data_IF_712972962141
#
_entry.id   IF_712972962141
#
_cell.length_a   1.000
_cell.length_b   1.000
_cell.length_c   1.000
_cell.angle_alpha   90.00
_cell.angle_beta   90.00
_cell.angle_gamma   90.00
#
_symmetry.space_group_name_H-M   'P 1'
#
loop_
_entity.id
_entity.type
_entity.pdbx_description
1 polymer ?
#
# COMPACT_ATOMS: atom_id res chain seq x y z
N UNK A 1 23.29 2.50 -31.16
CA UNK A 1 23.70 1.69 -29.79
C UNK A 1 22.26 2.52 -29.08
N UNK A 2 22.26 1.08 -28.85
CA UNK A 2 20.62 0.82 -27.76
C UNK A 2 21.16 1.71 -26.49
N UNK A 3 20.08 2.99 -26.12
CA UNK A 3 20.16 3.36 -24.85
C UNK A 3 19.91 1.97 -23.88
N UNK A 4 19.86 1.55 -22.67
CA UNK A 4 19.96 0.61 -21.82
C UNK A 4 18.31 1.31 -20.78
N UNK A 5 17.54 0.34 -20.74
CA UNK A 5 16.20 0.19 -20.97
C UNK A 5 16.11 1.00 -19.29
N UNK A 6 15.17 1.77 -18.97
CA UNK A 6 15.44 2.71 -17.78
C UNK A 6 15.23 1.11 -16.58
N UNK A 7 15.91 1.33 -15.75
CA UNK A 7 15.93 0.16 -14.76
C UNK A 7 14.31 0.35 -13.97
N UNK A 8 13.41 -0.70 -13.77
CA UNK A 8 12.54 -0.32 -13.04
C UNK A 8 12.72 0.43 -11.90
N UNK A 9 12.10 1.61 -11.38
CA UNK A 9 12.17 2.72 -10.11
C UNK A 9 11.81 1.70 -9.25
N UNK A 10 12.61 1.26 -7.83
CA UNK A 10 11.97 0.35 -6.77
C UNK A 10 10.45 0.89 -6.90
N UNK A 11 9.58 0.13 -6.97
CA UNK A 11 7.83 0.71 -6.64
C UNK A 11 7.87 1.81 -5.62
N UNK A 12 8.66 1.89 -4.42
CA UNK A 12 8.71 2.92 -3.40
C UNK A 12 8.78 4.50 -3.86
N UNK A 13 9.46 4.28 -5.03
CA UNK A 13 9.49 5.90 -5.63
C UNK A 13 8.52 5.89 -7.25
N UNK A 14 7.97 4.76 -7.28
CA UNK A 14 7.17 4.83 -8.68
C UNK A 14 5.65 6.32 -8.14
N UNK A 15 5.49 6.23 -9.25
CA UNK A 15 4.80 7.50 -8.85
C UNK A 15 3.15 7.19 -8.46
N UNK A 16 2.92 5.63 -8.57
CA UNK A 16 2.33 4.91 -8.27
C UNK A 16 1.95 4.94 -6.72
N UNK A 17 3.07 4.87 -6.17
CA UNK A 17 3.19 4.59 -4.67
C UNK A 17 2.69 5.96 -3.45
N UNK A 18 3.24 7.11 -4.61
CA UNK A 18 3.17 8.84 -4.29
C UNK A 18 1.52 8.74 -4.35
N UNK A 19 0.57 8.34 -5.19
CA UNK A 19 -0.98 8.50 -5.61
C UNK A 19 -1.58 7.88 -4.76
N UNK A 20 -0.82 6.31 -3.80
CA UNK A 20 -2.04 6.03 -2.83
C UNK A 20 -1.93 7.23 -1.42
N UNK A 21 -0.61 7.41 -1.69
CA UNK A 21 -0.39 8.12 0.01
C UNK A 21 -1.69 9.56 -0.53
N UNK A 22 -1.44 10.23 -1.43
CA UNK A 22 -2.89 11.18 -1.18
C UNK A 22 -4.37 10.56 -1.40
N UNK A 23 -4.97 9.66 -1.34
CA UNK A 23 -6.17 9.06 -1.43
C UNK A 23 -6.31 9.19 0.07
N UNK A 24 -7.77 9.38 0.37
CA UNK A 24 -8.18 8.69 1.63
C UNK A 24 -7.97 7.43 2.13
N UNK A 25 -7.38 7.35 3.35
CA UNK A 25 -6.92 5.89 4.17
C UNK A 25 -8.30 4.76 3.42
N UNK A 26 -9.63 5.43 4.29
CA UNK A 26 -10.50 4.70 3.86
C UNK A 26 -11.32 4.15 2.38
N UNK A 27 -11.05 5.08 1.63
CA UNK A 27 -10.92 4.97 0.13
C UNK A 27 -9.97 4.12 -0.30
N UNK A 28 -8.35 4.03 0.64
CA UNK A 28 -7.52 2.99 0.11
C UNK A 28 -7.87 1.79 0.24
N UNK A 29 -8.65 1.42 1.41
CA UNK A 29 -9.03 0.18 1.90
C UNK A 29 -9.53 -0.28 0.73
N UNK A 30 -10.78 0.38 0.23
CA UNK A 30 -12.04 -0.28 -0.58
C UNK A 30 -10.86 -0.12 -2.18
N UNK A 31 -10.05 0.55 -2.82
CA UNK A 31 -9.37 0.09 -4.22
C UNK A 31 -8.08 -0.98 -3.84
N UNK A 32 -7.34 -0.73 -2.26
CA UNK A 32 -6.62 -1.75 -2.32
C UNK A 32 -7.31 -3.48 -2.25
N UNK A 33 -8.77 -3.35 -1.20
CA UNK A 33 -9.03 -4.72 -1.56
C UNK A 33 -9.69 -5.23 -2.41
N UNK A 34 -10.14 -4.43 -3.78
CA UNK A 34 -10.13 -4.86 -5.10
C UNK A 34 -9.09 -4.95 -6.31
N UNK A 35 -7.67 -4.34 -5.78
CA UNK A 35 -7.19 -4.26 -6.48
C UNK A 35 -6.24 -6.18 -5.84
N UNK A 36 -6.09 -6.16 -4.72
CA UNK A 36 -5.41 -7.48 -4.52
C UNK A 36 -5.83 -8.46 -3.39
N UNK A 37 -7.52 -8.32 -3.68
CA UNK A 37 -8.55 -9.32 -2.97
C UNK A 37 -7.78 -9.57 -0.96
N UNK A 38 -8.60 -10.75 -1.09
CA UNK A 38 -7.67 -11.82 0.16
C UNK A 38 -6.04 -11.27 0.87
N UNK A 39 -5.31 -10.96 -0.35
CA UNK A 39 -3.88 -10.55 0.21
C UNK A 39 -3.85 -8.67 0.96
N UNK A 40 -4.56 -8.15 0.59
CA UNK A 40 -4.74 -6.73 0.84
C UNK A 40 -4.40 -6.58 2.52
N UNK A 41 -5.01 -7.23 2.61
CA UNK A 41 -4.06 -6.98 4.29
C UNK A 41 -2.36 -7.13 4.31
N UNK A 42 -2.15 -7.99 3.47
CA UNK A 42 -1.03 -8.56 3.77
C UNK A 42 0.34 -7.73 2.64
N UNK A 43 -0.17 -7.20 1.77
CA UNK A 43 0.59 -6.21 0.91
C UNK A 43 0.41 -4.69 1.55
N UNK A 44 -0.53 -4.46 2.74
CA UNK A 44 -0.80 -3.53 3.23
C UNK A 44 0.60 -3.09 4.42
N UNK A 45 0.71 -4.38 5.12
CA UNK A 45 2.02 -4.60 5.69
C UNK A 45 3.01 -4.30 5.23
N UNK A 46 3.24 -5.17 4.31
CA UNK A 46 4.71 -5.05 3.68
C UNK A 46 5.05 -3.83 2.95
N UNK A 47 4.09 -2.74 2.79
CA UNK A 47 4.20 -1.46 2.22
C UNK A 47 4.45 -0.66 3.49
N UNK A 48 3.93 -1.11 4.55
CA UNK A 48 4.40 -0.61 6.04
C UNK A 48 5.78 -0.50 6.62
N UNK A 49 5.95 -1.69 6.19
CA UNK A 49 7.46 -2.46 6.95
C UNK A 49 7.98 -1.34 5.50
N UNK A 50 8.04 -1.44 3.97
CA UNK A 50 9.31 -1.08 3.50
C UNK A 50 9.18 -0.03 3.47
N UNK A 51 7.88 1.35 4.30
CA UNK A 51 8.12 2.36 4.08
C UNK A 51 8.84 3.01 5.50
N UNK A 52 8.54 2.08 6.50
CA UNK A 52 9.41 2.02 7.99
C UNK A 52 10.56 2.07 7.69
N UNK A 53 11.37 1.44 6.98
CA UNK A 53 12.92 0.81 6.34
C UNK A 53 13.68 1.88 5.56
N UNK A 54 12.73 2.98 4.98
CA UNK A 54 13.07 3.86 3.67
C UNK A 54 12.98 5.17 4.81
N UNK A 55 12.55 5.39 6.21
CA UNK A 55 12.53 6.59 6.83
C UNK A 55 11.24 7.44 6.65
N UNK A 56 10.23 6.65 6.10
CA UNK A 56 8.87 7.68 5.48
C UNK A 56 7.79 7.17 6.88
N UNK A 57 7.46 8.00 7.98
CA UNK A 57 7.07 7.09 8.90
C UNK A 57 5.35 7.80 8.76
N UNK A 58 5.34 8.46 8.10
CA UNK A 58 4.01 9.32 7.65
C UNK A 58 3.53 8.43 6.87
N UNK A 59 4.17 7.52 5.64
CA UNK A 59 3.69 6.59 4.92
C UNK A 59 3.57 5.02 5.57
N UNK A 60 4.06 4.63 6.21
CA UNK A 60 4.12 3.40 7.21
C UNK A 60 3.44 3.78 7.90
N UNK A 61 2.62 4.80 8.51
CA UNK A 61 1.48 5.04 9.36
C UNK A 61 -0.08 5.14 8.25
N UNK A 62 0.28 5.48 7.05
CA UNK A 62 -0.64 5.32 6.57
C UNK A 62 -1.34 3.98 6.07
N UNK A 63 -0.32 3.13 5.72
CA UNK A 63 -0.61 1.61 5.45
C UNK A 63 -0.47 1.10 6.63
N UNK A 64 0.04 1.29 7.60
CA UNK A 64 -0.97 0.81 8.90
C UNK A 64 -2.20 0.73 9.28
N UNK A 65 -2.99 2.30 8.90
CA UNK A 65 -4.41 2.36 8.98
C UNK A 65 -5.08 1.49 8.00
N UNK A 66 -4.70 1.44 6.65
CA UNK A 66 -5.22 0.32 5.71
C UNK A 66 -5.10 -0.89 6.00
N UNK A 67 -4.11 -1.32 6.63
CA UNK A 67 -4.15 -2.30 7.56
C UNK A 67 -5.47 -2.77 8.27
N UNK A 68 -5.77 -1.57 9.47
CA UNK A 68 -6.66 -2.00 10.27
C UNK A 68 -7.88 -1.92 10.23
N UNK A 69 -7.97 -1.18 8.67
CA UNK A 69 -9.46 -1.00 8.02
C UNK A 69 -9.62 -2.04 7.45
N UNK A 70 -9.02 -3.14 6.46
CA UNK A 70 -8.90 -4.56 6.54
C UNK A 70 -9.35 -5.21 7.17
N UNK A 71 -8.90 -5.40 8.21
CA UNK A 71 -9.02 -6.23 9.13
C UNK A 71 -10.59 -6.18 9.65
N UNK A 72 -10.73 -4.69 10.35
CA UNK A 72 -12.04 -4.33 10.27
C UNK A 72 -13.81 -4.91 9.41
N UNK A 73 -13.29 -5.15 8.70
CA UNK A 73 -13.94 -5.23 7.25
C UNK A 73 -14.00 -6.81 7.28
N UNK A 74 -12.57 -8.05 7.47
CA UNK A 74 -13.02 -9.11 7.58
C UNK A 74 -13.62 -9.72 8.81
N UNK A 75 -13.14 -8.79 9.40
CA UNK A 75 -14.10 -9.43 11.22
C UNK A 75 -15.33 -9.16 10.54
N UNK A 76 -16.51 -8.08 10.11
CA UNK A 76 -17.43 -7.39 9.58
C UNK A 76 -18.32 -8.58 8.56
N UNK A 77 -17.39 -9.40 7.89
CA UNK A 77 -17.57 -10.19 6.83
C UNK A 77 -17.73 -11.93 7.47
N UNK A 78 -16.75 -12.26 8.28
CA UNK A 78 -17.16 -13.53 8.88
C UNK A 78 -18.47 -13.53 10.20
N UNK A 79 -19.05 -12.49 10.24
CA UNK A 79 -20.31 -12.38 11.35
C UNK A 79 -21.74 -12.66 10.25
#
# INVERSE_FOLDING_TARGET
MVAPAPMPLPWRQSREADLWLRVDPAKAVRGFAQTYSEQAGEEALLRALLAERDGRREAAGFWLRVYEGWQQREKAAAV
#
